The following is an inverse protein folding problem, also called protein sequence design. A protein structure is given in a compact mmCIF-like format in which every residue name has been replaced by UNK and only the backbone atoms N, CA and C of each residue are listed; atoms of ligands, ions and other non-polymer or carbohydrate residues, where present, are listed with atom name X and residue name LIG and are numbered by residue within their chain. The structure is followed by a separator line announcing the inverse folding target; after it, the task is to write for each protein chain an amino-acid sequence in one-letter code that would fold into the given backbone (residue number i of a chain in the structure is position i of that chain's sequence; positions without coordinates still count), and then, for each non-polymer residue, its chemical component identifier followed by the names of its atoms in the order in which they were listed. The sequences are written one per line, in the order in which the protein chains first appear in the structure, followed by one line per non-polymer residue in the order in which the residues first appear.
data_IF_061173221029
#
_entry.id   IF_061173221029
#
_cell.length_a   1.000
_cell.length_b   1.000
_cell.length_c   1.000
_cell.angle_alpha   90.00
_cell.angle_beta   90.00
_cell.angle_gamma   90.00
#
_symmetry.space_group_name_H-M   'P 1'
#
loop_
_entity.id
_entity.type
_entity.pdbx_description
1 polymer ?
#
# COMPACT_ATOMS: atom_id res chain seq x y z
N UNK A 1 29.34 -4.32 -1.55
CA UNK A 1 28.54 -3.71 -0.87
C UNK A 1 26.92 -3.63 -1.35
N UNK A 2 26.14 -3.62 -0.29
CA UNK A 2 25.27 -4.63 -0.51
C UNK A 2 24.19 -2.71 -0.72
N UNK A 3 23.56 -2.87 -1.59
CA UNK A 3 23.17 -1.28 -1.73
C UNK A 3 22.18 -1.11 -0.42
N UNK A 4 22.15 0.17 -0.59
CA UNK A 4 21.57 0.68 1.15
C UNK A 4 19.86 0.52 0.50
N UNK A 5 19.48 0.47 -0.62
CA UNK A 5 18.34 0.46 -0.88
C UNK A 5 17.74 -0.86 -0.27
N UNK A 6 18.36 -2.29 -0.47
CA UNK A 6 18.49 -3.28 -0.02
C UNK A 6 17.97 -3.53 0.88
N UNK A 7 17.98 -2.90 2.36
CA UNK A 7 17.38 -2.64 3.38
C UNK A 7 16.09 -2.20 3.33
N UNK A 8 15.83 -0.95 2.61
CA UNK A 8 14.89 -0.22 3.00
C UNK A 8 12.80 -1.03 2.98
N UNK A 9 12.19 -0.74 3.38
CA UNK A 9 10.78 -1.08 3.37
C UNK A 9 10.41 -0.76 2.01
N UNK A 10 9.75 -1.93 1.15
CA UNK A 10 8.65 -2.04 0.01
C UNK A 10 7.20 -1.83 0.73
N UNK A 11 6.41 -0.70 0.88
CA UNK A 11 5.53 -0.66 1.00
C UNK A 11 4.46 -0.93 0.19
N UNK A 12 3.60 -1.99 0.36
CA UNK A 12 1.95 -2.38 -0.22
C UNK A 12 1.02 -1.50 0.39
N UNK A 13 0.34 -0.78 -0.13
CA UNK A 13 -0.29 0.28 0.01
C UNK A 13 -1.89 -0.67 -0.32
N UNK A 14 -2.69 -0.57 0.49
CA UNK A 14 -4.06 -0.95 0.12
C UNK A 14 -5.45 0.11 0.79
N UNK A 15 -6.31 0.44 -0.06
CA UNK A 15 -7.37 0.95 0.19
C UNK A 15 -8.39 0.72 0.06
N UNK A 16 -9.78 0.43 1.05
CA UNK A 16 -11.05 0.01 0.34
C UNK A 16 -12.18 1.41 0.97
N UNK A 17 -13.10 2.00 0.51
CA UNK A 17 -14.14 2.71 1.23
C UNK A 17 -15.35 1.80 1.64
N UNK A 18 -16.24 1.93 2.49
CA UNK A 18 -17.41 1.03 2.67
C UNK A 18 -18.20 1.04 1.87
N UNK A 19 -18.40 2.21 0.93
CA UNK A 19 -18.82 2.37 -0.39
C UNK A 19 -18.29 1.63 -1.45
N UNK A 20 -17.29 1.35 -1.22
CA UNK A 20 -16.56 0.38 -2.65
C UNK A 20 -16.84 -0.88 -2.11
N UNK A 21 -17.17 -1.56 -1.16
CA UNK A 21 -17.12 -2.57 -0.55
C UNK A 21 -18.16 -3.67 -1.17
N UNK A 22 -19.40 -2.84 -1.55
CA UNK A 22 -20.22 -3.56 -2.88
C UNK A 22 -19.82 -4.15 -4.29
N UNK A 23 -18.33 -3.34 -4.59
CA UNK A 23 -17.83 -3.46 -5.73
C UNK A 23 -17.17 -4.89 -6.14
N UNK A 24 -17.70 -5.89 -5.59
CA UNK A 24 -17.29 -7.46 -5.86
C UNK A 24 -15.86 -7.48 -5.34
N UNK A 25 -15.73 -8.85 -5.17
CA UNK A 25 -14.25 -9.33 -5.16
C UNK A 25 -12.79 -9.07 -5.26
N UNK A 26 -12.92 -8.56 -6.74
CA UNK A 26 -11.67 -7.80 -7.09
C UNK A 26 -11.02 -6.33 -6.10
N UNK A 27 -11.69 -6.08 -5.45
CA UNK A 27 -11.91 -4.65 -4.79
C UNK A 27 -11.48 -4.74 -2.94
N UNK A 28 -12.39 -6.05 -2.87
CA UNK A 28 -11.31 -6.20 -1.24
C UNK A 28 -10.65 -6.22 -0.97
N UNK A 29 -9.98 -5.75 0.30
CA UNK A 29 -8.65 -5.61 0.61
C UNK A 29 -7.75 -7.08 0.64
N UNK A 30 -7.93 -8.03 0.96
CA UNK A 30 -7.48 -9.02 0.66
C UNK A 30 -6.86 -9.62 -0.86
N UNK A 31 -8.10 -9.08 -1.35
CA UNK A 31 -7.46 -9.37 -3.39
C UNK A 31 -6.41 -8.35 -3.70
N UNK A 32 -6.23 -7.06 -2.66
CA UNK A 32 -5.65 -5.98 -3.21
C UNK A 32 -4.42 -6.65 -2.53
N UNK A 33 -4.60 -6.84 -1.50
CA UNK A 33 -3.10 -7.38 -0.64
C UNK A 33 -2.20 -8.51 -1.80
N UNK A 34 -3.16 -9.56 -2.32
CA UNK A 34 -2.86 -10.62 -3.17
C UNK A 34 -1.94 -9.78 -4.34
N UNK A 35 -2.69 -8.93 -5.29
CA UNK A 35 -2.34 -8.18 -6.07
C UNK A 35 -0.93 -7.81 -6.04
N UNK A 36 -1.07 -7.17 -4.54
CA UNK A 36 0.46 -6.18 -4.33
C UNK A 36 1.58 -7.27 -4.06
N UNK A 37 1.51 -7.96 -3.29
CA UNK A 37 2.54 -9.27 -3.36
C UNK A 37 2.86 -9.94 -4.56
N UNK A 38 1.74 -10.21 -5.67
CA UNK A 38 2.58 -11.04 -6.56
C UNK A 38 3.14 -10.51 -7.75
N UNK A 39 2.58 -8.87 -7.16
CA UNK A 39 3.34 -7.70 -8.08
C UNK A 39 4.42 -7.13 -7.52
N UNK A 40 4.72 -7.47 -6.42
CA UNK A 40 6.04 -6.87 -5.23
C UNK A 40 6.98 -8.48 -5.98
N UNK A 41 6.56 -9.57 -5.53
CA UNK A 41 7.75 -11.00 -5.68
C UNK A 41 7.83 -11.30 -7.16
N UNK A 42 6.75 -10.87 -8.50
CA UNK A 42 7.42 -10.96 -10.19
C UNK A 42 8.33 -10.08 -10.14
N UNK A 43 8.55 -8.83 -9.42
CA UNK A 43 9.43 -7.87 -9.71
C UNK A 43 10.68 -7.80 -8.56
N UNK A 44 10.85 -8.31 -8.27
CA UNK A 44 11.88 -8.42 -7.22
C UNK A 44 12.35 -7.91 -6.29
N UNK A 45 10.99 -7.00 -5.65
CA UNK A 45 10.63 -6.56 -4.45
C UNK A 45 10.99 -7.43 -3.15
N UNK A 46 11.71 -6.94 -2.38
CA UNK A 46 11.53 -7.49 -1.13
C UNK A 46 11.05 -6.59 -0.07
N UNK A 47 11.50 -7.11 1.35
CA UNK A 47 11.23 -6.68 2.91
C UNK A 47 9.58 -6.19 2.93
N UNK A 48 8.74 -6.55 2.14
CA UNK A 48 7.21 -6.13 2.20
C UNK A 48 6.51 -5.67 3.20
N UNK A 49 5.65 -4.40 3.20
CA UNK A 49 4.84 -4.39 4.60
C UNK A 49 3.74 -3.70 4.45
N UNK A 50 2.82 -4.41 4.83
CA UNK A 50 0.98 -3.99 4.72
C UNK A 50 1.07 -2.85 4.92
N UNK A 51 -0.07 -1.87 4.40
CA UNK A 51 -0.42 -0.21 5.32
C UNK A 51 -1.67 -0.31 5.20
N UNK A 52 -2.55 -0.77 5.36
CA UNK A 52 -3.82 -0.85 4.83
C UNK A 52 -5.17 -0.10 5.84
N UNK A 53 -6.09 0.76 5.27
CA UNK A 53 -6.78 1.45 5.77
C UNK A 53 -8.62 0.84 4.90
N UNK A 54 -8.55 -0.03 5.64
CA UNK A 54 -10.01 -0.34 5.05
C UNK A 54 -11.42 -0.02 5.63
N UNK A 55 -12.04 0.50 5.07
CA UNK A 55 -13.46 1.50 5.36
C UNK A 55 -13.40 2.67 5.03
N UNK A 56 -11.83 3.45 4.41
CA UNK A 56 -11.18 4.65 4.28
C UNK A 56 -11.84 5.07 3.31
N UNK A 57 -12.56 6.46 3.18
CA UNK A 57 -12.70 7.77 1.69
C UNK A 57 -11.26 7.58 1.46
N UNK A 58 -11.60 7.91 -0.27
CA UNK A 58 -10.14 8.63 -0.97
C UNK A 58 -10.10 9.90 -0.85
N UNK A 59 -11.37 10.58 -0.01
CA UNK A 59 -11.36 12.28 -0.19
C UNK A 59 -10.64 12.94 0.74
N UNK A 60 -10.06 12.18 1.63
CA UNK A 60 -9.09 12.44 3.27
C UNK A 60 -8.25 11.46 2.55
N UNK A 61 -6.89 12.59 3.15
CA UNK A 61 -5.40 11.95 3.96
C UNK A 61 -5.28 11.83 5.24
N UNK A 62 -6.19 11.91 6.25
CA UNK A 62 -6.46 11.77 7.46
C UNK A 62 -6.96 10.25 7.83
N UNK A 63 -6.05 9.07 7.30
CA UNK A 63 -5.91 7.72 7.10
C UNK A 63 -4.87 7.14 8.51
N UNK A 64 -5.33 6.44 9.03
CA UNK A 64 -4.50 5.97 10.01
C UNK A 64 -2.65 5.34 8.92
N UNK A 65 -3.08 4.06 8.70
CA UNK A 65 -1.60 3.81 7.55
C UNK A 65 -1.19 4.31 6.46
N UNK A 66 -2.38 5.68 6.25
CA UNK A 66 -1.60 6.18 4.98
C UNK A 66 -0.76 7.22 5.98
N UNK A 67 -1.21 8.15 6.96
CA UNK A 67 -0.57 8.78 7.60
C UNK A 67 0.71 8.16 8.32
N UNK A 68 0.81 6.70 9.22
CA UNK A 68 1.57 5.89 9.28
C UNK A 68 2.56 5.91 8.15
N UNK A 69 2.49 5.09 6.96
CA UNK A 69 3.09 5.54 5.35
C UNK A 69 4.45 6.70 5.06
N UNK A 70 3.31 7.71 5.21
CA UNK A 70 3.94 8.97 4.78
C UNK A 70 5.23 9.21 6.16
N UNK A 71 4.78 9.02 7.54
CA UNK A 71 5.75 9.19 8.24
C UNK A 71 7.17 8.29 8.33
N UNK A 72 6.80 7.14 7.78
CA UNK A 72 7.64 5.67 7.29
C UNK A 72 8.39 6.33 6.27
N UNK A 73 7.97 6.96 5.30
CA UNK A 73 9.18 7.55 4.25
C UNK A 73 9.50 8.91 4.60
N UNK A 74 9.25 9.68 5.14
CA UNK A 74 9.38 10.87 6.03
C UNK A 74 11.05 10.37 6.70
N UNK A 75 11.14 9.15 7.50
CA UNK A 75 12.33 8.38 8.00
C UNK A 75 13.12 8.02 7.34
N UNK A 76 12.84 7.86 6.12
CA UNK A 76 13.79 7.17 5.13
C UNK A 76 13.82 5.84 4.99
N UNK A 77 12.87 4.94 6.22
CA UNK A 77 12.70 3.66 5.98
C UNK A 77 11.79 3.44 4.20
N UNK A 78 11.12 3.46 4.15
CA UNK A 78 10.85 3.05 2.97
C UNK A 78 11.31 3.27 1.29
N UNK A 79 11.63 2.45 0.57
CA UNK A 79 12.18 2.55 -0.71
C UNK A 79 11.43 2.59 -1.55
N UNK A 80 10.19 1.95 -1.64
CA UNK A 80 9.11 1.87 -2.95
C UNK A 80 7.86 2.25 -1.85
N UNK A 81 7.26 2.78 -2.88
CA UNK A 81 5.15 2.07 -2.40
C UNK A 81 4.59 1.76 -3.71
N UNK A 82 4.04 0.56 -3.34
CA UNK A 82 3.23 -0.18 -4.37
C UNK A 82 1.93 -0.16 -3.96
N UNK A 83 0.50 0.54 -5.38
CA UNK A 83 -0.32 0.47 -4.86
C UNK A 83 -0.97 0.00 -6.26
N UNK A 84 -2.37 -0.47 -6.09
CA UNK A 84 -3.31 -1.10 -7.16
C UNK A 84 -3.55 -0.39 -8.03
N UNK A 85 -3.56 0.75 -8.05
CA UNK A 85 -3.89 1.70 -8.53
C UNK A 85 -3.94 3.77 -7.67
N UNK A 86 -3.88 4.28 -9.02
CA UNK A 86 -3.74 5.55 -8.13
C UNK A 86 -5.25 6.27 -7.30
N UNK A 87 -6.21 5.74 -7.79
CA UNK A 87 -7.63 6.06 -6.39
C UNK A 87 -7.11 5.26 -5.31
N UNK A 88 -6.31 4.72 -4.62
CA UNK A 88 -6.39 4.05 -3.85
C UNK A 88 -5.63 5.33 -2.97
N UNK A 89 -4.90 5.75 -3.04
CA UNK A 89 -3.97 7.26 -2.70
C UNK A 89 -4.83 8.02 -2.60
N UNK A 90 -6.05 8.89 -3.54
CA UNK A 90 -6.46 9.60 -3.37
C UNK A 90 -7.83 10.21 -4.94
N UNK A 91 -8.54 10.23 -4.27
CA UNK A 91 -9.89 10.94 -5.34
C UNK A 91 -9.79 12.09 -5.66
#
# INVERSE_FOLDING_TARGET
MKNKDSLKITALYERLSKDDEQSGESNSITNQKKILEDYAEKNGYANLSHYTDDGWSGASFDRPNWKRLIEDVEQGKIGTVIVKDMSRVGR
#
